data_IF_338438329690
#
_entry.id   IF_338438329690
#
_cell.length_a   1.000
_cell.length_b   1.000
_cell.length_c   1.000
_cell.angle_alpha   90.00
_cell.angle_beta   90.00
_cell.angle_gamma   90.00
#
_symmetry.space_group_name_H-M   'P 1'
#
loop_
_entity.id
_entity.type
_entity.pdbx_description
1 polymer ?
#
# COMPACT_ATOMS: atom_id res chain seq x y z
N UNK A 1 4.80 10.43 -16.71
CA UNK A 1 4.58 9.66 -15.42
C UNK A 1 4.98 11.20 -14.51
N UNK A 2 4.49 10.45 -13.49
CA UNK A 2 4.58 11.03 -12.03
C UNK A 2 5.52 11.30 -11.62
N UNK A 3 6.62 12.34 -10.61
CA UNK A 3 7.71 11.54 -10.06
C UNK A 3 7.31 11.25 -8.67
N UNK A 4 6.25 10.93 -8.05
CA UNK A 4 6.11 9.91 -6.92
C UNK A 4 6.13 9.02 -7.66
N UNK A 5 6.12 7.97 -8.64
CA UNK A 5 6.18 6.81 -9.03
C UNK A 5 7.91 6.73 -9.02
N UNK A 6 7.81 5.63 -8.27
CA UNK A 6 10.05 5.70 -8.24
C UNK A 6 10.13 3.70 -7.58
N UNK A 7 11.18 3.73 -8.04
CA UNK A 7 11.82 2.30 -8.02
C UNK A 7 12.30 2.00 -6.23
N UNK A 8 11.97 0.54 -6.33
CA UNK A 8 12.21 0.54 -4.90
C UNK A 8 13.98 0.74 -4.29
N UNK A 9 14.65 0.89 -5.20
CA UNK A 9 15.57 1.21 -4.67
C UNK A 9 15.89 2.71 -4.57
N UNK A 10 15.11 3.72 -5.07
CA UNK A 10 14.99 5.23 -5.07
C UNK A 10 14.42 5.53 -3.74
N UNK A 11 13.51 4.38 -3.04
CA UNK A 11 12.71 4.48 -2.26
C UNK A 11 13.47 4.10 -0.89
N UNK A 12 14.46 3.00 -0.78
CA UNK A 12 14.69 3.06 -0.25
C UNK A 12 15.74 3.84 0.22
N UNK A 13 16.22 4.80 -0.42
CA UNK A 13 17.24 5.97 -0.52
C UNK A 13 16.32 7.29 0.25
N UNK A 14 15.22 7.49 -0.33
CA UNK A 14 14.47 8.51 0.41
C UNK A 14 14.08 8.14 1.81
N UNK A 15 13.73 6.54 2.52
CA UNK A 15 13.49 6.40 3.30
C UNK A 15 14.56 7.05 4.36
N UNK A 16 15.88 6.14 3.87
CA UNK A 16 17.27 6.67 4.65
C UNK A 16 17.26 8.20 4.84
N UNK A 17 17.33 8.59 4.01
CA UNK A 17 17.26 10.57 3.80
C UNK A 17 15.67 10.96 5.28
N UNK A 18 14.68 10.12 5.10
CA UNK A 18 13.98 10.72 6.42
C UNK A 18 14.21 10.46 7.57
N UNK A 19 14.94 8.63 7.61
CA UNK A 19 15.09 8.69 9.05
C UNK A 19 16.34 9.55 9.49
N UNK A 20 17.21 9.54 8.49
CA UNK A 20 18.26 10.65 9.61
C UNK A 20 17.94 11.70 9.38
N UNK A 21 17.22 12.40 9.24
CA UNK A 21 16.20 13.84 9.56
C UNK A 21 15.05 13.62 10.97
N UNK A 22 15.28 12.32 11.12
CA UNK A 22 14.27 12.14 12.55
C UNK A 22 12.69 11.53 11.80
N UNK A 23 12.43 11.85 10.55
CA UNK A 23 10.85 11.76 10.05
C UNK A 23 10.77 10.87 9.76
N UNK A 24 9.36 10.44 9.91
CA UNK A 24 8.84 9.00 9.66
C UNK A 24 8.21 9.12 8.39
N UNK A 25 8.33 7.44 7.71
CA UNK A 25 7.88 7.10 6.80
C UNK A 25 6.90 5.88 6.77
N UNK A 26 5.97 6.22 6.77
CA UNK A 26 4.62 5.34 6.02
C UNK A 26 4.32 4.26 5.43
N UNK A 27 4.32 3.11 5.47
CA UNK A 27 4.36 1.93 3.93
C UNK A 27 2.95 1.44 4.50
N UNK A 28 2.22 1.33 3.47
CA UNK A 28 0.54 0.73 2.86
C UNK A 28 1.20 0.05 2.07
N UNK A 29 0.99 -1.35 1.78
CA UNK A 29 0.72 -1.99 0.97
C UNK A 29 -0.76 -2.71 0.46
N UNK A 30 -0.80 -2.87 -0.96
CA UNK A 30 -2.24 -3.49 -1.63
C UNK A 30 -2.52 -3.84 -3.36
N UNK A 31 -3.29 -3.83 -3.97
CA UNK A 31 -3.85 -4.22 -4.93
C UNK A 31 -4.12 -3.08 -5.57
N UNK A 32 -5.18 -2.19 -5.13
CA UNK A 32 -5.65 -0.68 -5.27
C UNK A 32 -6.37 -0.92 -6.77
N UNK A 33 -7.12 -2.17 -7.38
CA UNK A 33 -7.62 -2.23 -8.38
C UNK A 33 -8.43 -1.24 -8.89
N UNK A 34 -9.88 -1.03 -8.18
CA UNK A 34 -10.50 0.02 -8.28
C UNK A 34 -10.60 1.03 -6.74
N UNK A 35 -10.01 1.95 -7.16
CA UNK A 35 -9.94 2.98 -6.08
C UNK A 35 -11.55 3.47 -5.48
N UNK A 36 -12.02 3.83 -4.50
CA UNK A 36 -13.16 4.34 -3.74
C UNK A 36 -12.73 5.43 -2.45
N UNK A 37 -13.84 6.28 -2.36
CA UNK A 37 -13.42 6.69 -0.75
C UNK A 37 -13.25 6.28 0.18
N UNK A 38 -13.69 5.17 0.26
CA UNK A 38 -12.91 3.88 1.57
C UNK A 38 -11.23 4.15 1.42
N UNK A 39 -10.66 4.10 0.09
CA UNK A 39 -9.57 4.13 -0.26
C UNK A 39 -8.85 5.62 -0.02
N UNK A 40 -9.50 6.59 0.04
CA UNK A 40 -8.72 7.61 -0.18
C UNK A 40 -9.29 8.31 1.38
N UNK A 41 -9.73 8.13 1.95
CA UNK A 41 -9.69 8.22 3.47
C UNK A 41 -9.02 7.33 4.59
N UNK A 42 -8.86 6.00 4.05
CA UNK A 42 -7.68 5.47 4.60
C UNK A 42 -6.37 5.56 4.28
N UNK A 43 -5.48 6.01 3.17
CA UNK A 43 -5.10 6.82 2.79
C UNK A 43 -4.39 7.95 3.27
N UNK A 44 -5.31 8.92 3.73
CA UNK A 44 -5.40 10.13 4.03
C UNK A 44 -4.72 9.70 5.82
N UNK A 45 -5.48 9.08 6.19
CA UNK A 45 -5.58 8.73 7.87
C UNK A 45 -4.07 8.00 8.08
N UNK A 46 -3.58 7.01 6.96
CA UNK A 46 -2.48 6.12 7.21
C UNK A 46 -1.55 7.43 6.73
N UNK A 47 -1.44 9.01 5.97
CA UNK A 47 -0.75 9.87 5.51
C UNK A 47 -0.24 10.94 7.09
N UNK A 48 -1.36 10.79 7.95
CA UNK A 48 -1.45 11.95 9.48
C UNK A 48 -0.56 11.29 10.20
N UNK A 49 0.05 9.62 9.75
CA UNK A 49 0.64 9.24 10.79
C UNK A 49 2.18 9.00 11.02
N UNK A 50 2.60 9.91 9.64
CA UNK A 50 4.01 10.26 9.47
C UNK A 50 4.15 11.54 8.46
N UNK A 51 5.55 11.73 8.23
CA UNK A 51 6.08 12.47 7.05
C UNK A 51 5.91 12.88 5.78
N UNK A 52 5.84 11.40 5.73
CA UNK A 52 5.54 10.50 4.16
C UNK A 52 4.58 9.35 4.00
N UNK A 53 3.95 9.24 3.13
CA UNK A 53 2.78 8.22 2.79
C UNK A 53 3.91 7.48 1.69
N UNK A 54 4.26 6.18 1.63
CA UNK A 54 4.24 5.63 0.56
C UNK A 54 3.59 4.26 0.35
N UNK A 55 2.76 4.17 -0.66
CA UNK A 55 2.05 3.04 -1.13
C UNK A 55 2.70 1.85 -1.84
N UNK A 56 2.95 0.64 -1.65
CA UNK A 56 3.53 -0.23 -2.50
C UNK A 56 2.51 -0.87 -2.94
N UNK A 57 2.83 -0.60 -4.54
CA UNK A 57 1.42 -1.39 -5.35
C UNK A 57 1.93 -2.74 -5.35
N UNK A 58 0.83 -3.75 -5.46
CA UNK A 58 1.15 -5.00 -6.56
C UNK A 58 1.12 -5.02 -7.96
N UNK A 59 1.70 -5.52 -8.21
CA UNK A 59 1.61 -5.61 -9.97
C UNK A 59 0.89 -6.75 -10.25
N UNK A 60 0.67 -6.74 -11.70
CA UNK A 60 -0.29 -6.93 -12.55
C UNK A 60 -0.44 -9.11 -11.95
N UNK A 61 0.69 -9.30 -12.27
CA UNK A 61 0.97 -10.34 -11.80
C UNK A 61 0.62 -11.16 -10.56
N UNK A 62 0.75 -10.64 -9.16
CA UNK A 62 0.18 -10.76 -8.03
C UNK A 62 -0.94 -10.78 -7.84
N UNK A 63 -1.54 -9.22 -8.68
CA UNK A 63 -2.85 -9.59 -8.17
C UNK A 63 -3.36 -9.78 -8.91
N UNK A 64 -3.56 -10.91 -9.68
CA UNK A 64 -4.11 -11.98 -10.50
C UNK A 64 -4.04 -13.26 -9.45
N UNK A 65 -2.87 -13.53 -9.25
CA UNK A 65 -2.24 -14.80 -7.98
C UNK A 65 -3.46 -14.47 -6.49
N UNK A 66 -3.36 -12.99 -6.03
CA UNK A 66 -4.32 -12.85 -5.09
C UNK A 66 -6.16 -13.19 -5.15
N UNK A 67 -6.52 -12.24 -6.45
CA UNK A 67 -7.69 -12.10 -6.70
C UNK A 67 -7.93 -12.95 -7.73
N UNK A 68 -7.73 -13.83 -8.13
CA UNK A 68 -8.17 -14.74 -9.20
C UNK A 68 -8.49 -14.22 -10.85
N UNK A 69 -8.37 -14.91 -11.43
CA UNK A 69 -9.15 -14.37 -13.14
C UNK A 69 -9.76 -13.51 -13.02
N UNK A 70 -9.29 -12.67 -14.31
CA UNK A 70 -9.78 -11.35 -14.64
C UNK A 70 -9.55 -9.90 -13.94
N UNK A 71 -8.56 -10.34 -12.97
CA UNK A 71 -7.71 -9.40 -12.05
C UNK A 71 -6.87 -9.10 -12.42
N UNK A 72 -5.87 -7.94 -12.47
CA UNK A 72 -6.77 -6.76 -12.35
C UNK A 72 -7.56 -6.60 -12.87
N UNK A 73 -8.41 -5.11 -12.74
CA UNK A 73 -9.07 -4.83 -14.27
C UNK A 73 -7.91 -3.37 -14.66
N UNK A 74 -7.69 -2.66 -14.22
CA UNK A 74 -6.48 -1.76 -14.59
C UNK A 74 -5.39 -2.18 -14.44
N UNK A 75 -4.57 -2.01 -14.99
CA UNK A 75 -2.63 -2.33 -15.01
C UNK A 75 -2.52 -1.74 -14.21
N UNK A 76 -0.93 -2.23 -14.00
CA UNK A 76 -0.35 -1.82 -12.62
C UNK A 76 0.17 -0.08 -12.69
N UNK A 77 0.62 0.06 -14.14
CA UNK A 77 0.97 1.56 -14.60
C UNK A 77 -0.21 1.98 -14.31
N UNK A 78 -1.07 2.38 -14.67
CA UNK A 78 -2.51 3.13 -14.29
C UNK A 78 -2.96 3.24 -13.09
N UNK A 79 -2.83 1.85 -12.21
CA UNK A 79 -3.05 2.74 -10.95
C UNK A 79 -2.06 2.63 -10.00
N UNK A 80 -0.46 2.73 -10.74
CA UNK A 80 -0.14 3.57 -9.35
C UNK A 80 -0.28 5.40 -9.79
N UNK A 81 -0.32 5.59 -11.09
CA UNK A 81 -0.87 6.92 -12.03
C UNK A 81 -1.72 7.46 -10.60
N UNK A 82 -2.76 6.83 -10.93
CA UNK A 82 -4.32 7.29 -10.05
C UNK A 82 -3.97 7.17 -8.32
N UNK A 83 -3.24 6.51 -8.02
CA UNK A 83 -2.54 6.64 -6.36
C UNK A 83 -1.76 7.48 -6.40
N UNK A 84 -0.61 7.63 -7.22
CA UNK A 84 0.19 9.16 -7.17
C UNK A 84 -0.67 10.59 -7.31
N UNK A 85 -1.56 10.48 -7.86
CA UNK A 85 -2.44 11.61 -8.21
C UNK A 85 -2.93 12.17 -6.89
N UNK A 86 -3.46 11.17 -6.04
CA UNK A 86 -4.02 11.82 -4.41
C UNK A 86 -3.02 12.41 -3.65
N UNK A 87 -3.36 13.94 -3.57
CA UNK A 87 -2.79 14.50 -2.75
C UNK A 87 -1.87 13.67 -1.17
N UNK A 88 -2.19 13.10 -0.59
CA UNK A 88 -2.26 12.27 0.72
C UNK A 88 -0.98 10.96 0.17
N UNK A 89 -0.45 11.04 -0.87
CA UNK A 89 0.11 9.83 -1.49
C UNK A 89 1.58 10.95 -1.54
N UNK A 90 2.76 10.43 -1.10
CA UNK A 90 3.76 11.31 -1.37
C UNK A 90 4.91 10.06 -2.28
N UNK A 91 4.85 8.59 -2.13
CA UNK A 91 5.08 7.84 -2.88
C UNK A 91 4.83 6.79 -3.82
N UNK A 92 4.86 6.30 -4.48
CA UNK A 92 4.31 4.73 -5.13
C UNK A 92 5.48 3.79 -5.46
N UNK A 93 5.94 3.11 -5.33
CA UNK A 93 6.16 1.75 -5.89
C UNK A 93 5.71 0.31 -6.24
N UNK A 94 5.83 -0.15 -7.62
CA UNK A 94 5.04 -1.59 -7.56
C UNK A 94 6.58 -2.77 -7.41
N UNK A 95 5.77 -3.78 -6.87
CA UNK A 95 6.20 -4.95 -6.30
C UNK A 95 5.63 -6.19 -7.00
N UNK A 96 6.53 -7.27 -7.54
CA UNK A 96 5.83 -7.76 -8.52
C UNK A 96 5.82 -9.08 -7.48
N UNK A 97 6.13 -9.47 -6.49
CA UNK A 97 5.63 -10.65 -5.35
C UNK A 97 4.53 -10.93 -4.73
N UNK A 98 3.91 -11.42 -4.01
CA UNK A 98 2.75 -11.36 -3.80
C UNK A 98 2.63 -10.93 -2.54
N UNK A 99 3.63 -10.92 -1.80
CA UNK A 99 3.69 -10.68 -0.54
C UNK A 99 5.09 -9.06 -0.36
N UNK A 100 4.47 -8.15 0.57
CA UNK A 100 5.77 -7.20 0.42
C UNK A 100 6.79 -6.93 1.64
N UNK A 101 7.05 -8.32 1.95
CA UNK A 101 8.17 -8.85 2.34
C UNK A 101 9.16 -8.12 2.11
N UNK A 102 10.30 -7.93 1.21
CA UNK A 102 10.79 -7.99 0.45
C UNK A 102 11.25 -6.37 0.32
N UNK A 103 9.75 -5.27 -0.13
CA UNK A 103 9.84 -3.95 -0.16
C UNK A 103 9.99 -3.82 1.51
N UNK A 104 9.56 -4.48 2.82
CA UNK A 104 9.42 -4.08 4.03
C UNK A 104 11.28 -3.96 4.28
N UNK A 105 11.70 -5.09 4.15
CA UNK A 105 13.16 -5.19 4.52
C UNK A 105 14.26 -4.31 4.06
N UNK A 106 13.85 -3.69 2.35
CA UNK A 106 14.40 -2.90 1.89
C UNK A 106 14.09 -1.47 2.47
N UNK A 107 13.35 -1.24 2.51
CA UNK A 107 12.34 -0.03 2.46
C UNK A 107 12.61 0.26 4.39
N UNK A 108 12.70 -0.62 5.07
CA UNK A 108 12.34 -0.26 6.17
C UNK A 108 11.72 1.09 6.85
N UNK A 109 10.02 0.73 6.94
CA UNK A 109 9.72 2.14 6.96
C UNK A 109 9.40 2.22 8.62
N UNK A 110 9.32 3.56 9.38
CA UNK A 110 9.06 4.15 10.99
C UNK A 110 7.69 2.90 10.71
N UNK A 111 6.70 2.99 10.04
CA UNK A 111 5.61 2.59 10.30
C UNK A 111 5.08 1.70 9.18
N UNK A 112 4.03 0.63 9.82
CA UNK A 112 3.77 -0.14 8.63
C UNK A 112 2.04 -0.02 9.12
N UNK A 113 1.00 0.34 8.14
CA UNK A 113 -0.54 0.67 8.44
C UNK A 113 -1.35 -0.40 7.20
N UNK A 114 -1.81 -1.15 8.02
CA UNK A 114 -2.86 -2.24 7.04
C UNK A 114 -4.58 -1.35 7.56
N UNK A 115 -5.37 -1.75 6.65
CA UNK A 115 -6.68 -1.31 6.43
C UNK A 115 -7.32 -2.88 6.80
N UNK A 116 -8.72 -2.64 7.49
CA UNK A 116 -9.71 -3.59 7.85
C UNK A 116 -9.73 -4.59 8.74
N UNK A 117 -10.26 -5.45 8.51
CA UNK A 117 -10.68 -6.62 9.96
C UNK A 117 -9.12 -7.65 9.96
N UNK A 118 -7.79 -6.90 10.18
CA UNK A 118 -6.71 -7.32 10.43
C UNK A 118 -6.08 -7.17 11.49
N UNK A 119 -5.81 -8.01 12.09
CA UNK A 119 -5.02 -7.83 13.03
C UNK A 119 -3.80 -8.02 13.11
N UNK A 120 -2.65 -7.65 14.07
CA UNK A 120 -1.09 -7.87 14.28
C UNK A 120 -0.93 -9.04 13.68
N UNK A 121 -2.04 -10.55 14.75
CA UNK A 121 -1.86 -11.52 14.70
C UNK A 121 -2.52 -12.23 13.36
N UNK A 122 -3.21 -11.43 12.12
CA UNK A 122 -3.55 -12.10 10.98
C UNK A 122 -2.86 -11.45 10.01
N UNK A 123 -2.13 -11.02 10.39
CA UNK A 123 -0.85 -10.57 8.89
C UNK A 123 0.01 -11.51 8.28
N UNK A 124 0.40 -11.54 7.12
CA UNK A 124 0.94 -12.89 6.61
C UNK A 124 2.16 -12.64 7.82
N UNK A 125 2.39 -14.14 7.87
CA UNK A 125 3.50 -14.26 8.88
C UNK A 125 5.25 -13.69 8.31
N UNK A 126 5.29 -13.91 7.46
CA UNK A 126 6.55 -13.51 6.62
C UNK A 126 6.55 -11.71 6.17
N UNK A 127 5.52 -11.24 6.56
CA UNK A 127 5.47 -9.33 6.50
C UNK A 127 5.54 -9.22 8.13
N UNK A 128 4.77 -9.77 9.06
CA UNK A 128 5.22 -9.52 10.08
C UNK A 128 6.61 -10.01 10.70
N UNK A 129 6.97 -11.04 10.97
CA UNK A 129 8.46 -11.56 10.63
C UNK A 129 9.43 -10.11 10.13
N UNK A 130 9.29 -9.88 9.42
CA UNK A 130 10.46 -8.52 8.82
C UNK A 130 9.85 -7.35 9.37
N UNK A 131 8.24 -7.08 9.47
CA UNK A 131 8.37 -5.47 10.54
C UNK A 131 8.88 -5.66 11.93
N UNK A 132 8.60 -7.23 12.77
CA UNK A 132 9.50 -6.92 14.24
C UNK A 132 10.46 -7.17 13.75
N UNK A 133 11.43 -8.00 13.10
CA UNK A 133 12.98 -7.84 12.96
C UNK A 133 13.45 -6.60 12.42
N UNK A 134 12.83 -5.33 11.95
CA UNK A 134 13.66 -4.19 11.90
C UNK A 134 13.02 -2.93 12.76
N UNK A 135 11.68 -3.72 13.71
CA UNK A 135 11.08 -2.95 14.86
C UNK A 135 10.51 -1.58 14.40
N UNK A 136 9.24 -2.30 13.13
CA UNK A 136 8.74 -1.25 12.24
C UNK A 136 7.12 -0.85 13.44
N UNK A 137 6.84 -0.19 14.14
CA UNK A 137 5.19 0.07 14.19
C UNK A 137 4.29 -0.55 13.47
N UNK A 138 3.55 -1.17 14.09
CA UNK A 138 2.02 -1.99 12.95
C UNK A 138 0.97 -0.74 13.57
N UNK A 139 0.09 -0.26 12.11
CA UNK A 139 -1.04 0.41 12.66
C UNK A 139 -1.97 -0.19 11.71
N UNK A 140 -3.47 -0.83 12.92
CA UNK A 140 -4.49 -1.55 11.98
C UNK A 140 -5.25 -0.31 11.62
N UNK A 141 -5.89 0.49 10.83
CA UNK A 141 -7.05 1.22 10.46
C UNK A 141 -7.94 0.63 10.35
N UNK A 142 -9.20 0.72 10.99
CA UNK A 142 -10.66 0.43 10.88
C UNK A 142 -10.81 0.83 9.16
N UNK A 143 -11.64 0.02 8.41
CA UNK A 143 -12.41 0.26 7.25
C UNK A 143 -13.80 1.01 7.61
N UNK A 144 -13.65 1.84 6.02
CA UNK A 144 -15.10 2.56 6.23
C UNK A 144 -16.01 1.62 5.63
N UNK A 145 -17.18 1.52 6.82
CA UNK A 145 -18.31 0.52 6.21
C UNK A 145 -18.89 1.14 5.05
N UNK A 146 -19.63 0.34 4.47
CA UNK A 146 -20.29 0.38 3.15
C UNK A 146 -19.24 0.85 1.79
N UNK A 147 -18.01 0.92 1.93
CA UNK A 147 -17.09 1.07 0.62
C UNK A 147 -15.80 -0.11 0.67
N UNK A 148 -15.97 -0.92 -0.49
CA UNK A 148 -15.35 -2.14 -1.09
C UNK A 148 -15.43 -2.09 -2.81
N UNK A 149 -14.24 -2.36 -3.85
CA UNK A 149 -14.08 -2.56 -4.62
C UNK A 149 -14.83 -4.37 -4.58
N UNK A 150 -15.32 -4.89 -3.91
CA UNK A 150 -15.99 -6.30 -4.83
C UNK A 150 -17.43 -5.73 -4.71
N UNK A 151 -18.04 -4.30 -3.78
CA UNK A 151 -19.17 -4.00 -4.06
C UNK A 151 -19.39 -2.84 -5.21
N UNK A 152 -18.56 -2.60 -5.54
CA UNK A 152 -18.87 -1.62 -6.96
C UNK A 152 -18.94 -2.41 -7.85
N UNK A 153 -18.28 -3.67 -8.30
CA UNK A 153 -17.90 -4.88 -9.05
C UNK A 153 -19.49 -5.30 -9.51
N UNK A 154 -19.69 -5.83 -7.85
CA UNK A 154 -21.21 -6.06 -7.70
C UNK A 154 -22.59 -5.17 -8.38
N UNK A 155 -22.44 -3.66 -7.91
CA UNK A 155 -23.35 -3.53 -8.72
C UNK A 155 -23.31 -2.92 -10.40
N UNK A 156 -21.87 -2.68 -10.78
CA UNK A 156 -21.86 -2.78 -12.09
C UNK A 156 -22.49 -3.75 -12.81
N UNK A 157 -22.17 -5.05 -12.52
CA UNK A 157 -22.41 -6.34 -12.76
C UNK A 157 -23.88 -6.47 -13.10
N UNK A 158 -25.18 -6.00 -12.29
CA UNK A 158 -25.94 -5.36 -12.14
C UNK A 158 -26.81 -4.49 -13.11
N UNK A 159 -26.05 -3.95 -13.47
CA UNK A 159 -26.77 -2.81 -14.72
C UNK A 159 -26.79 -3.13 -16.30
#
# INVERSE_FOLDING_TARGET
>A
MSDKIITIEQLSARSETLRHHGRKLVLTNGCFDLLHVGHVRYLRAARELGDALVVALNGDDSVHLLKGEGRPLNNEADRAEVLAALSCVDYVTIFQNVRATRVIEIVRPSMYVKGGDYTTATLDPEERMALEKIATEIRILPLIPGHSTSRLINLIQQL
#
